data_IF_190546587643
#
_entry.id   IF_190546587643
#
_cell.length_a   1.000
_cell.length_b   1.000
_cell.length_c   1.000
_cell.angle_alpha   90.00
_cell.angle_beta   90.00
_cell.angle_gamma   90.00
#
_symmetry.space_group_name_H-M   'P 1'
#
loop_
_entity.id
_entity.type
_entity.pdbx_description
1 polymer ?
#
# COMPACT_ATOMS: atom_id res chain seq x y z
N UNK A 1 3.03 5.51 23.77
CA UNK A 1 2.04 5.75 23.70
C UNK A 1 1.57 6.45 22.88
N UNK A 2 0.82 5.76 21.77
CA UNK A 2 0.39 6.26 20.19
C UNK A 2 -0.58 7.62 20.53
N UNK A 3 -1.62 7.56 21.34
CA UNK A 3 -2.50 8.47 21.81
C UNK A 3 -2.17 9.90 22.27
N UNK A 4 -0.85 9.99 22.29
CA UNK A 4 -0.37 11.29 22.28
C UNK A 4 -0.49 12.01 20.71
N UNK A 5 -0.06 11.63 20.05
CA UNK A 5 0.26 11.59 18.50
C UNK A 5 1.77 12.55 18.05
N UNK A 6 1.96 12.41 19.10
CA UNK A 6 3.19 12.89 18.93
C UNK A 6 4.70 11.85 18.13
N UNK A 7 5.13 12.53 17.11
CA UNK A 7 5.99 11.80 16.38
C UNK A 7 6.72 12.89 15.39
N UNK A 8 8.43 12.43 14.92
CA UNK A 8 9.19 12.88 14.42
C UNK A 8 9.05 12.88 13.10
N UNK A 9 8.69 13.79 11.77
CA UNK A 9 9.04 13.21 10.67
C UNK A 9 10.61 14.01 10.09
N UNK A 10 10.89 13.06 9.00
CA UNK A 10 11.86 13.54 8.52
C UNK A 10 12.09 15.09 7.75
N UNK A 11 13.55 15.92 7.67
CA UNK A 11 13.27 16.56 6.78
C UNK A 11 13.63 16.41 4.99
N UNK A 12 13.75 14.85 4.68
CA UNK A 12 14.10 14.76 3.64
C UNK A 12 12.39 14.22 2.67
N UNK A 13 11.42 14.61 3.70
CA UNK A 13 9.83 14.56 3.34
C UNK A 13 9.72 15.50 2.83
N UNK A 14 8.83 15.86 1.16
CA UNK A 14 8.39 16.94 0.48
C UNK A 14 7.21 17.21 1.78
N UNK A 15 6.77 18.71 1.53
CA UNK A 15 5.81 19.71 2.25
C UNK A 15 4.65 18.64 2.33
N UNK A 16 3.98 17.99 1.05
CA UNK A 16 2.83 17.20 1.11
C UNK A 16 3.19 16.27 1.41
N UNK A 17 3.76 15.62 1.88
CA UNK A 17 4.43 14.17 2.36
C UNK A 17 4.08 14.39 3.74
N UNK A 18 4.78 15.48 4.49
CA UNK A 18 4.73 15.72 5.75
C UNK A 18 3.04 16.11 6.18
N UNK A 19 2.42 16.91 5.25
CA UNK A 19 0.86 17.31 5.61
C UNK A 19 0.22 15.91 4.88
N UNK A 20 0.35 15.15 4.51
CA UNK A 20 -0.58 13.98 4.26
C UNK A 20 -0.47 12.96 5.74
N UNK A 21 0.83 12.96 6.03
CA UNK A 21 0.87 12.02 7.49
C UNK A 21 0.72 12.69 8.38
N UNK A 22 0.85 14.22 8.84
CA UNK A 22 -0.19 15.04 9.89
C UNK A 22 -1.40 14.71 10.08
N UNK A 23 -1.71 14.98 8.90
CA UNK A 23 -3.67 14.47 9.25
C UNK A 23 -4.19 13.56 9.00
N UNK A 24 -3.57 12.42 8.17
CA UNK A 24 -3.54 11.04 8.40
C UNK A 24 -3.36 10.48 9.75
N UNK A 25 -2.46 11.02 10.76
CA UNK A 25 -2.18 10.66 12.08
C UNK A 25 -2.76 11.45 13.14
N UNK A 26 -3.78 12.41 12.64
CA UNK A 26 -4.79 12.96 13.30
C UNK A 26 -5.59 11.89 14.37
N UNK A 27 -4.90 12.36 16.00
CA UNK A 27 -5.06 12.09 17.36
C UNK A 27 -7.09 11.93 17.35
N UNK A 28 -7.82 12.97 16.76
CA UNK A 28 -9.13 13.44 16.60
C UNK A 28 -9.50 12.55 15.59
N UNK A 29 -10.35 11.42 15.36
CA UNK A 29 -10.93 10.60 14.72
C UNK A 29 -11.73 11.62 13.65
N UNK A 30 -12.40 12.13 13.72
CA UNK A 30 -13.38 12.97 13.27
C UNK A 30 -12.76 14.28 12.39
N UNK A 31 -11.84 14.52 12.68
CA UNK A 31 -10.76 15.62 12.23
C UNK A 31 -9.37 14.48 11.06
N UNK A 32 -9.52 13.81 11.35
CA UNK A 32 -8.29 12.83 10.26
C UNK A 32 -9.24 12.50 9.18
N UNK A 33 -7.93 12.68 8.40
CA UNK A 33 -8.14 12.57 6.54
C UNK A 33 -8.76 11.55 6.24
N UNK A 34 -9.58 11.76 5.37
CA UNK A 34 -10.48 10.40 5.51
C UNK A 34 -12.04 9.85 6.03
N UNK A 35 -12.16 11.03 6.87
CA UNK A 35 -13.37 10.78 8.06
C UNK A 35 -14.64 11.07 7.35
N UNK A 36 -14.27 11.80 6.69
CA UNK A 36 -15.46 12.36 5.87
C UNK A 36 -16.01 11.63 4.65
N UNK A 37 -15.08 10.83 4.27
CA UNK A 37 -14.93 9.77 2.97
C UNK A 37 -13.55 10.16 2.44
N UNK A 38 -13.36 9.19 1.46
CA UNK A 38 -12.17 8.79 0.90
C UNK A 38 -11.71 9.78 -0.01
N UNK A 39 -12.33 10.94 -0.53
CA UNK A 39 -12.28 11.78 -1.66
C UNK A 39 -11.53 12.77 -1.33
N UNK A 40 -11.45 13.09 -0.06
CA UNK A 40 -10.42 14.06 0.59
C UNK A 40 -9.13 13.52 0.77
N UNK A 41 -9.14 12.34 0.86
CA UNK A 41 -7.51 11.12 0.80
C UNK A 41 -7.00 11.01 -0.66
N UNK A 42 -8.54 10.98 -1.90
CA UNK A 42 -7.73 10.72 -3.02
C UNK A 42 -7.65 11.70 -4.05
N UNK A 43 -8.02 13.11 -3.53
CA UNK A 43 -7.85 14.48 -3.99
C UNK A 43 -6.34 15.07 -2.91
N UNK A 44 -5.76 14.77 -2.19
CA UNK A 44 -4.52 15.24 -1.34
C UNK A 44 -3.23 15.38 -2.43
N UNK A 45 -2.60 16.61 -2.04
CA UNK A 45 -1.80 17.20 -3.32
C UNK A 45 -0.35 16.30 -3.16
N UNK A 46 -0.17 15.28 -1.91
CA UNK A 46 1.05 14.38 -2.38
C UNK A 46 0.26 13.20 -3.62
N UNK A 47 -0.78 13.01 -3.94
CA UNK A 47 -1.36 12.15 -4.87
C UNK A 47 -1.64 12.59 -6.26
N UNK A 48 -1.10 14.06 -6.36
CA UNK A 48 -1.08 14.91 -7.72
C UNK A 48 -1.13 14.26 -8.60
N UNK A 49 -1.34 13.98 -9.77
CA UNK A 49 -0.91 12.95 -10.95
C UNK A 49 -1.64 11.40 -11.24
N UNK A 50 -1.37 10.80 -9.76
CA UNK A 50 -2.20 9.57 -9.84
C UNK A 50 -3.51 9.28 -10.43
N UNK A 51 -3.67 8.67 -10.99
CA UNK A 51 -4.95 8.28 -12.26
C UNK A 51 -5.66 6.74 -11.38
N UNK A 52 -6.29 7.12 -10.14
CA UNK A 52 -7.21 6.00 -9.47
C UNK A 52 -7.92 4.91 -10.40
N UNK A 53 -8.10 5.11 -11.55
CA UNK A 53 -9.30 4.54 -12.29
C UNK A 53 -7.91 3.25 -13.23
N UNK A 54 -6.84 4.15 -13.66
CA UNK A 54 -5.90 3.30 -14.05
C UNK A 54 -5.29 2.23 -12.63
N UNK A 55 -5.22 2.53 -11.74
CA UNK A 55 -4.71 1.84 -10.64
C UNK A 55 -5.66 0.79 -10.09
N UNK A 56 -7.13 0.82 -10.56
CA UNK A 56 -8.45 0.12 -10.13
C UNK A 56 -8.45 -0.69 -11.16
N UNK A 57 -7.81 -0.73 -12.15
CA UNK A 57 -8.08 -1.33 -13.94
C UNK A 57 -6.50 -2.08 -13.81
N UNK A 58 -5.72 -2.19 -13.07
CA UNK A 58 -4.29 -2.46 -13.35
C UNK A 58 -3.78 -2.29 -14.46
N UNK A 59 -3.77 -0.75 -15.00
CA UNK A 59 -2.88 0.09 -16.31
C UNK A 59 -2.32 0.87 -15.57
N UNK A 60 -1.97 1.16 -14.73
CA UNK A 60 -1.12 2.03 -13.96
C UNK A 60 0.27 1.62 -14.46
N UNK A 61 1.29 2.16 -14.96
CA UNK A 61 2.52 1.69 -15.30
C UNK A 61 3.65 1.33 -14.18
N UNK A 62 4.17 -0.05 -13.64
CA UNK A 62 5.21 -0.19 -12.99
C UNK A 62 6.82 0.58 -12.97
N UNK A 63 6.60 0.80 -11.91
CA UNK A 63 8.24 1.66 -12.43
C UNK A 63 9.21 1.12 -12.75
N UNK A 64 9.51 1.86 -13.41
CA UNK A 64 11.29 1.14 -14.23
C UNK A 64 12.04 0.50 -13.21
N UNK A 65 12.03 0.74 -12.07
CA UNK A 65 13.43 0.71 -10.87
C UNK A 65 13.11 -0.54 -10.64
N UNK A 66 11.56 -1.28 -10.56
CA UNK A 66 10.71 -2.42 -9.92
C UNK A 66 11.22 -3.62 -11.07
N UNK A 67 10.97 -3.10 -12.01
CA UNK A 67 11.22 -4.61 -13.34
C UNK A 67 12.55 -4.80 -13.58
N UNK A 68 13.43 -3.04 -13.15
CA UNK A 68 14.88 -3.44 -12.93
C UNK A 68 15.91 -4.97 -12.37
N UNK A 69 15.24 -4.52 -10.74
CA UNK A 69 15.21 -5.07 -9.75
C UNK A 69 15.01 -6.36 -10.45
N UNK A 70 13.68 -6.86 -11.06
CA UNK A 70 13.16 -8.65 -11.18
C UNK A 70 14.34 -8.88 -11.98
N UNK A 71 14.71 -7.69 -12.91
CA UNK A 71 15.37 -8.26 -14.48
C UNK A 71 17.18 -8.73 -13.79
N UNK A 72 17.06 -8.10 -13.19
CA UNK A 72 18.87 -8.50 -12.17
C UNK A 72 18.44 -10.05 -11.40
N UNK A 73 17.50 -10.14 -10.51
CA UNK A 73 17.57 -10.81 -9.75
C UNK A 73 17.53 -12.13 -10.25
N UNK A 74 16.42 -12.56 -11.47
CA UNK A 74 16.34 -13.40 -12.51
C UNK A 74 17.73 -13.90 -13.14
N UNK A 75 18.73 -12.79 -14.20
CA UNK A 75 20.31 -12.90 -14.36
C UNK A 75 20.96 -13.49 -13.16
N UNK A 76 20.80 -13.09 -11.88
CA UNK A 76 21.62 -13.78 -10.94
C UNK A 76 21.24 -14.94 -10.57
N UNK A 77 20.24 -15.24 -10.04
CA UNK A 77 19.62 -16.73 -9.92
C UNK A 77 19.10 -17.61 -10.82
N UNK A 78 20.59 -17.78 -11.82
CA UNK A 78 20.44 -18.84 -12.91
C UNK A 78 20.29 -20.56 -13.35
N UNK A 79 19.54 -20.57 -12.23
CA UNK A 79 18.43 -21.90 -12.19
C UNK A 79 17.35 -21.41 -11.65
N UNK A 80 16.22 -20.72 -12.06
CA UNK A 80 14.96 -21.07 -10.91
C UNK A 80 14.76 -22.30 -12.05
N UNK A 81 14.46 -23.00 -10.98
CA UNK A 81 13.68 -24.49 -11.47
C UNK A 81 12.37 -23.95 -11.14
N UNK A 82 11.25 -23.90 -12.29
CA UNK A 82 10.01 -23.15 -12.62
C UNK A 82 9.14 -23.82 -11.00
N UNK A 83 9.19 -25.48 -10.89
CA UNK A 83 8.55 -25.59 -10.17
C UNK A 83 8.75 -24.93 -8.51
N UNK A 84 9.42 -23.85 -8.75
CA UNK A 84 9.60 -23.05 -7.43
C UNK A 84 9.01 -22.09 -7.36
N UNK A 85 8.79 -21.36 -8.74
CA UNK A 85 7.83 -20.25 -9.08
C UNK A 85 6.25 -20.66 -8.80
N UNK A 86 5.91 -21.82 -8.46
CA UNK A 86 4.57 -22.13 -8.11
C UNK A 86 4.46 -21.55 -6.88
N UNK A 87 3.88 -21.18 -6.04
CA UNK A 87 3.10 -21.18 -4.45
C UNK A 87 2.99 -22.41 -4.69
N UNK A 88 2.47 -22.90 -3.88
CA UNK A 88 1.50 -23.85 -4.37
C UNK A 88 0.54 -23.89 -4.16
N UNK A 89 -0.03 -24.43 -5.19
CA UNK A 89 -1.73 -24.60 -5.11
C UNK A 89 -2.11 -25.16 -3.95
N UNK A 90 -2.21 -24.15 -2.79
CA UNK A 90 -2.84 -24.92 -1.66
C UNK A 90 -4.24 -25.03 -2.45
N UNK A 91 -4.90 -26.41 -2.64
CA UNK A 91 -6.31 -26.89 -2.93
C UNK A 91 -6.96 -25.79 -2.42
N UNK A 92 -7.69 -25.29 -3.51
CA UNK A 92 -8.91 -23.98 -3.12
C UNK A 92 -10.13 -25.11 -2.31
N UNK A 93 -10.00 -25.77 -1.06
CA UNK A 93 -11.07 -26.86 -0.73
C UNK A 93 -10.32 -26.45 0.62
N UNK A 94 -9.93 -25.65 1.44
CA UNK A 94 -9.93 -25.36 2.94
C UNK A 94 -9.86 -23.64 3.35
N UNK A 95 -10.78 -23.10 2.80
CA UNK A 95 -10.86 -21.76 3.11
C UNK A 95 -12.21 -21.86 3.77
N UNK A 96 -11.57 -22.45 5.46
CA UNK A 96 -12.63 -22.99 6.27
C UNK A 96 -12.80 -21.24 6.95
N UNK A 97 -13.49 -20.44 7.00
CA UNK A 97 -14.46 -19.27 7.44
C UNK A 97 -13.66 -19.47 8.74
N UNK A 98 -12.31 -18.54 9.56
CA UNK A 98 -11.76 -18.56 10.60
C UNK A 98 -12.97 -17.84 11.79
N UNK A 99 -13.63 -19.09 12.71
CA UNK A 99 -14.40 -18.60 13.74
C UNK A 99 -14.34 -17.20 14.02
N UNK A 100 -13.78 -16.78 13.93
CA UNK A 100 -13.42 -15.23 14.03
C UNK A 100 -14.30 -14.23 13.37
N UNK A 101 -14.65 -14.36 12.11
CA UNK A 101 -15.24 -14.03 11.40
C UNK A 101 -16.84 -14.00 11.30
N UNK A 102 -17.72 -14.56 12.22
CA UNK A 102 -18.73 -15.04 12.78
C UNK A 102 -19.63 -14.20 13.49
N UNK A 103 -18.48 -13.65 14.58
CA UNK A 103 -19.37 -13.01 15.15
C UNK A 103 -19.37 -11.13 15.41
N UNK A 104 -19.44 -10.16 14.29
CA UNK A 104 -19.45 -9.00 13.72
C UNK A 104 -20.62 -8.77 13.04
#
# INVERSE_FOLDING_TARGET
RIAKGQFTLPHTFSQEAIDLITKLLQVDEKLRLGSQGVHSLKNHPWFSGVDWKEVADHRSPVPAEILSRISQRLENHGDVNIASLHSPIRDLEELNTPEWLEDW
#
